data_IF_696865128210
#
_entry.id   IF_696865128210
#
_cell.length_a   1.000
_cell.length_b   1.000
_cell.length_c   1.000
_cell.angle_alpha   90.00
_cell.angle_beta   90.00
_cell.angle_gamma   90.00
#
_symmetry.space_group_name_H-M   'P 1'
#
loop_
_entity.id
_entity.type
_entity.pdbx_description
1 polymer ?
#
# COMPACT_ATOMS: atom_id res chain seq x y z
N UNK A 1 -3.33 1.05 22.01
CA UNK A 1 -3.65 1.36 20.84
C UNK A 1 -5.58 1.56 20.94
N UNK A 2 -6.34 2.09 20.69
CA UNK A 2 -7.24 1.26 20.82
C UNK A 2 -8.41 1.61 19.74
N UNK A 3 -8.14 0.67 18.56
CA UNK A 3 -8.81 0.38 17.79
C UNK A 3 -9.96 -0.23 18.30
N UNK A 4 -11.43 -0.22 17.99
CA UNK A 4 -12.45 -1.10 18.86
C UNK A 4 -13.21 -1.51 17.71
N UNK A 5 -13.49 -3.01 17.60
CA UNK A 5 -14.31 -3.74 16.78
C UNK A 5 -15.85 -3.84 17.39
N UNK A 6 -16.36 -3.08 16.08
CA UNK A 6 -17.89 -4.01 16.81
C UNK A 6 -18.56 -5.08 15.59
N UNK A 7 -19.80 -5.32 15.95
CA UNK A 7 -20.45 -6.26 14.70
C UNK A 7 -21.37 -5.83 13.99
N UNK A 8 -21.60 -4.56 14.34
CA UNK A 8 -22.58 -3.55 13.24
C UNK A 8 -22.30 -2.23 13.73
N UNK A 9 -22.68 -0.92 12.48
CA UNK A 9 -22.36 -0.05 12.66
C UNK A 9 -23.26 1.10 13.97
N UNK A 10 -24.30 0.12 14.43
CA UNK A 10 -25.02 0.78 15.46
C UNK A 10 -25.50 2.51 15.05
N UNK A 11 -25.45 2.70 13.69
CA UNK A 11 -26.03 4.56 13.16
C UNK A 11 -24.74 5.29 13.83
N UNK A 12 -23.49 4.55 14.09
CA UNK A 12 -22.32 5.38 14.78
C UNK A 12 -21.55 5.91 13.57
N UNK A 13 -21.44 6.92 13.36
CA UNK A 13 -20.67 7.67 11.91
C UNK A 13 -19.12 7.51 12.40
N UNK A 14 -18.69 7.64 13.23
CA UNK A 14 -17.35 7.31 13.58
C UNK A 14 -16.92 5.38 13.31
N UNK A 15 -17.57 4.98 13.08
CA UNK A 15 -17.55 3.63 12.50
C UNK A 15 -17.30 3.37 11.31
N UNK A 16 -16.15 2.73 11.05
CA UNK A 16 -15.65 2.25 9.70
C UNK A 16 -16.19 0.41 9.48
N UNK A 17 -17.37 0.84 7.97
CA UNK A 17 -16.90 -0.40 7.04
C UNK A 17 -16.11 -1.33 6.97
N UNK A 18 -15.45 -2.44 7.11
CA UNK A 18 -14.49 -3.34 6.87
C UNK A 18 -15.06 -4.41 5.92
N UNK A 19 -14.69 -3.93 4.46
CA UNK A 19 -15.37 -5.00 3.38
C UNK A 19 -14.20 -5.40 3.07
N UNK A 20 -14.30 -6.52 2.65
CA UNK A 20 -13.37 -7.61 1.54
C UNK A 20 -14.17 -7.83 0.50
N UNK A 21 -13.92 -7.77 -0.73
CA UNK A 21 -14.72 -8.41 -2.13
C UNK A 21 -15.85 -8.70 -1.86
N UNK A 22 -16.78 -7.64 -1.10
CA UNK A 22 -18.27 -7.99 -0.73
C UNK A 22 -18.58 -9.07 0.51
N UNK A 23 -17.58 -9.12 1.22
CA UNK A 23 -17.95 -9.67 2.43
C UNK A 23 -17.79 -8.71 3.60
N UNK A 24 -18.54 -8.45 4.15
CA UNK A 24 -18.76 -7.55 5.42
C UNK A 24 -17.94 -8.52 6.58
N UNK A 25 -16.82 -8.13 6.78
CA UNK A 25 -16.00 -8.47 8.14
C UNK A 25 -16.45 -7.95 9.56
N UNK A 26 -17.32 -6.52 9.71
CA UNK A 26 -17.35 -6.30 10.67
C UNK A 26 -17.04 -4.50 10.68
N UNK A 27 -16.67 -4.05 11.63
CA UNK A 27 -16.70 -2.29 11.66
C UNK A 27 -15.82 -1.98 13.16
N UNK A 28 -15.36 -0.74 12.96
CA UNK A 28 -13.97 -0.46 13.35
C UNK A 28 -14.05 0.84 13.97
N UNK A 29 -13.89 1.00 15.24
CA UNK A 29 -13.76 2.64 15.22
C UNK A 29 -12.28 3.09 16.27
N UNK A 30 -11.63 4.22 15.70
CA UNK A 30 -10.81 4.71 16.63
C UNK A 30 -11.23 5.65 18.11
N UNK A 31 -10.66 5.03 18.99
CA UNK A 31 -11.27 4.95 20.48
C UNK A 31 -9.80 6.10 21.02
N UNK A 32 -8.76 5.80 20.64
CA UNK A 32 -8.16 7.07 20.87
C UNK A 32 -6.55 7.09 19.67
N UNK A 33 -6.51 8.38 19.51
CA UNK A 33 -5.20 8.70 18.42
C UNK A 33 -4.69 8.46 18.85
N UNK A 34 -3.52 7.66 18.30
CA UNK A 34 -1.85 7.53 18.74
C UNK A 34 -1.50 8.81 18.79
N UNK A 35 -0.25 9.33 20.04
CA UNK A 35 0.35 10.38 19.69
C UNK A 35 1.73 10.11 18.94
N UNK A 36 2.14 11.16 18.29
CA UNK A 36 3.60 10.83 17.51
C UNK A 36 4.87 10.11 18.28
N UNK A 37 5.42 9.33 17.59
CA UNK A 37 6.56 8.48 18.67
C UNK A 37 7.75 9.50 18.46
N UNK A 38 8.90 9.28 19.58
CA UNK A 38 9.67 9.79 19.37
C UNK A 38 10.64 9.25 18.76
N UNK A 39 12.06 9.28 17.99
CA UNK A 39 12.94 9.07 16.98
C UNK A 39 13.35 7.67 17.73
N UNK A 40 13.68 7.83 18.99
CA UNK A 40 14.11 6.46 19.67
C UNK A 40 13.34 5.16 19.67
N UNK A 41 11.53 5.54 19.52
CA UNK A 41 10.78 4.72 19.92
C UNK A 41 10.65 4.10 18.45
N UNK A 42 10.62 4.93 17.35
CA UNK A 42 10.73 4.61 15.95
C UNK A 42 11.21 3.81 15.62
N UNK A 43 13.23 4.03 16.16
CA UNK A 43 13.95 3.04 15.35
C UNK A 43 13.98 1.81 16.10
N UNK A 44 13.58 1.42 17.52
CA UNK A 44 13.24 0.54 17.93
C UNK A 44 12.30 -0.56 17.39
N UNK A 45 11.14 -0.06 17.34
CA UNK A 45 10.02 -0.64 16.37
C UNK A 45 10.46 -0.86 14.89
N UNK A 46 11.59 0.02 14.58
CA UNK A 46 11.76 -0.51 12.76
C UNK A 46 12.75 -1.91 13.20
N UNK A 47 13.56 -1.79 14.10
CA UNK A 47 14.58 -2.74 14.34
C UNK A 47 14.05 -4.32 14.34
N UNK A 48 12.75 -3.82 15.41
CA UNK A 48 12.15 -4.94 15.53
C UNK A 48 11.01 -6.22 14.28
N UNK A 49 11.13 -5.11 13.38
CA UNK A 49 10.18 -5.31 12.20
C UNK A 49 8.75 -5.21 12.49
N UNK A 50 8.79 -3.97 13.23
CA UNK A 50 7.32 -3.57 13.51
C UNK A 50 6.62 -2.67 13.05
N UNK A 51 5.19 -2.59 12.48
CA UNK A 51 4.77 -1.53 11.73
C UNK A 51 5.11 -0.10 12.60
N UNK A 52 5.09 1.37 12.21
CA UNK A 52 4.96 2.17 12.57
C UNK A 52 3.98 3.36 11.96
N UNK A 53 3.01 3.77 13.18
CA UNK A 53 2.06 5.00 12.32
C UNK A 53 2.92 6.43 13.14
N UNK A 54 3.09 7.07 11.68
CA UNK A 54 3.34 8.47 12.55
C UNK A 54 2.30 9.60 12.08
N UNK A 55 1.60 9.84 13.12
CA UNK A 55 -0.11 10.31 12.62
C UNK A 55 0.62 11.69 12.58
N UNK A 56 -0.51 12.43 11.71
CA UNK A 56 -0.26 13.62 11.61
C UNK A 56 1.17 14.66 10.70
N UNK A 57 2.14 13.62 10.52
CA UNK A 57 3.48 13.94 10.07
C UNK A 57 2.77 15.07 8.71
N UNK A 58 2.26 14.93 7.98
CA UNK A 58 2.22 15.68 6.67
C UNK A 58 1.22 16.35 7.07
N UNK A 59 0.68 17.44 8.23
CA UNK A 59 -0.57 17.29 8.17
C UNK A 59 -0.33 18.73 7.80
N UNK A 60 0.91 19.24 7.67
CA UNK A 60 0.64 20.65 7.78
C UNK A 60 1.05 20.98 5.98
N UNK A 61 1.41 19.51 5.32
CA UNK A 61 1.41 19.79 3.82
C UNK A 61 0.26 19.61 2.96
N UNK A 62 -0.43 18.67 3.76
CA UNK A 62 -2.01 18.59 2.88
C UNK A 62 -2.35 19.68 2.05
N UNK A 63 -2.70 20.69 2.69
CA UNK A 63 -3.07 22.02 2.46
C UNK A 63 -2.83 22.66 1.11
N UNK A 64 -1.09 22.67 1.34
CA UNK A 64 -0.44 22.85 0.14
C UNK A 64 -0.50 22.35 -1.00
N UNK A 65 -0.91 21.12 -1.47
CA UNK A 65 -0.98 19.92 -2.33
C UNK A 65 -2.32 20.11 -2.83
N UNK A 66 -3.34 21.10 -2.11
CA UNK A 66 -5.01 20.55 -2.10
C UNK A 66 -5.24 20.72 -3.60
N UNK A 67 -4.33 21.01 -4.88
CA UNK A 67 -5.18 21.74 -6.09
C UNK A 67 -4.52 20.68 -6.82
N UNK A 68 -3.43 19.84 -6.59
CA UNK A 68 -3.03 18.70 -7.37
C UNK A 68 -3.86 17.54 -6.75
N UNK A 69 -3.97 17.27 -5.83
CA UNK A 69 -4.43 16.69 -5.01
C UNK A 69 -6.58 16.15 -5.58
N UNK A 70 -6.71 17.72 -5.96
CA UNK A 70 -8.45 17.86 -6.90
C UNK A 70 -7.65 17.58 -8.16
N UNK A 71 -6.89 17.45 -9.18
CA UNK A 71 -6.29 17.20 -10.54
C UNK A 71 -6.17 16.15 -10.53
N UNK A 72 -5.38 15.20 -9.84
CA UNK A 72 -5.35 13.67 -9.36
C UNK A 72 -6.43 12.77 -9.36
N UNK A 73 -7.25 13.19 -8.53
CA UNK A 73 -9.01 12.97 -8.43
C UNK A 73 -9.09 13.09 -9.56
N UNK A 74 -9.49 13.73 -10.49
CA UNK A 74 -10.25 14.26 -11.84
C UNK A 74 -9.83 12.91 -12.77
N UNK A 75 -8.31 12.72 -12.83
CA UNK A 75 -7.64 11.90 -14.24
C UNK A 75 -8.60 10.51 -13.25
N UNK A 76 -8.25 10.19 -11.91
CA UNK A 76 -8.17 9.02 -11.86
C UNK A 76 -10.32 8.82 -12.38
N UNK A 77 -11.06 9.96 -11.68
CA UNK A 77 -12.41 9.83 -12.02
C UNK A 77 -12.60 9.70 -13.85
N UNK A 78 -12.15 10.31 -14.31
CA UNK A 78 -12.37 10.06 -15.82
C UNK A 78 -11.54 8.61 -16.37
N UNK A 79 -10.78 8.48 -15.80
CA UNK A 79 -10.35 7.43 -16.55
C UNK A 79 -11.30 5.87 -16.21
N UNK A 80 -11.96 6.02 -14.21
CA UNK A 80 -13.04 5.14 -14.14
C UNK A 80 -14.04 5.48 -15.47
N UNK A 81 -14.05 6.32 -15.89
CA UNK A 81 -15.40 6.44 -16.79
C UNK A 81 -14.77 5.97 -18.46
N UNK A 82 -13.54 5.46 -18.19
CA UNK A 82 -12.93 4.63 -19.63
C UNK A 82 -12.65 5.73 -20.53
N UNK A 83 -12.15 6.86 -20.14
CA UNK A 83 -11.25 7.84 -21.02
C UNK A 83 -10.01 7.17 -20.70
N UNK A 84 -9.22 7.27 -21.85
CA UNK A 84 -7.93 7.50 -22.00
C UNK A 84 -6.77 8.02 -21.49
N UNK A 85 -5.40 7.67 -20.31
CA UNK A 85 -4.78 8.54 -19.91
C UNK A 85 -3.86 9.48 -20.45
N UNK A 86 -3.61 9.01 -21.18
CA UNK A 86 -2.40 9.27 -22.63
C UNK A 86 -2.71 10.95 -23.23
N UNK A 87 -3.88 11.74 -23.55
CA UNK A 87 -4.69 12.36 -24.36
C UNK A 87 -4.72 13.53 -23.27
N UNK A 88 -5.02 13.06 -21.68
CA UNK A 88 -4.76 13.65 -20.29
C UNK A 88 -3.71 14.55 -20.04
N UNK A 89 -2.99 13.52 -19.83
CA UNK A 89 -1.24 13.59 -19.89
C UNK A 89 -0.46 14.78 -20.69
N UNK A 90 -1.16 15.39 -22.00
CA UNK A 90 -0.37 15.80 -22.98
C UNK A 90 -1.39 16.96 -23.12
N UNK A 91 -2.02 17.05 -22.11
CA UNK A 91 -3.35 18.29 -22.21
C UNK A 91 -2.55 19.15 -20.69
N UNK A 92 -3.27 20.40 -20.30
CA UNK A 92 -2.82 20.65 -19.15
C UNK A 92 -3.18 20.48 -17.68
N UNK A 93 -3.18 20.77 -16.88
CA UNK A 93 -1.98 20.85 -16.45
C UNK A 93 -0.58 19.93 -16.56
N UNK A 94 -0.59 18.95 -17.20
CA UNK A 94 0.15 17.75 -17.01
C UNK A 94 1.26 18.40 -18.45
N UNK A 95 0.87 18.64 -19.14
CA UNK A 95 1.54 19.12 -20.74
C UNK A 95 2.90 19.93 -19.96
N UNK A 96 2.70 21.18 -19.11
CA UNK A 96 3.39 22.28 -19.23
C UNK A 96 4.95 21.40 -17.60
N UNK A 97 4.32 20.62 -16.91
CA UNK A 97 4.96 20.42 -16.31
C UNK A 97 6.22 18.88 -16.48
N UNK A 98 5.56 18.27 -17.74
CA UNK A 98 6.40 16.97 -18.39
C UNK A 98 7.09 17.76 -19.76
N UNK A 99 6.48 18.57 -20.09
CA UNK A 99 7.23 19.42 -21.61
C UNK A 99 8.56 20.38 -21.11
N UNK A 100 10.14 20.68 -21.48
CA UNK A 100 9.93 19.58 -22.25
C UNK A 100 11.22 18.32 -22.28
N UNK A 101 10.71 18.05 -20.67
CA UNK A 101 11.71 17.01 -19.85
C UNK A 101 11.50 15.89 -20.44
N UNK A 102 10.39 15.46 -20.40
CA UNK A 102 9.70 14.19 -20.47
C UNK A 102 8.67 14.13 -21.54
N UNK A 103 9.02 13.91 -22.52
CA UNK A 103 7.95 14.10 -24.00
C UNK A 103 7.52 12.11 -23.70
N UNK A 104 6.27 12.37 -24.40
CA UNK A 104 5.49 10.86 -24.36
C UNK A 104 5.67 10.56 -25.75
N UNK A 105 5.99 9.17 -25.66
CA UNK A 105 6.53 8.44 -26.92
C UNK A 105 5.25 8.11 -27.68
N UNK A 106 4.80 6.99 -26.61
CA UNK A 106 3.52 6.27 -26.84
C UNK A 106 3.05 5.44 -25.30
N UNK A 107 1.73 5.11 -25.73
CA UNK A 107 0.86 4.69 -24.77
C UNK A 107 0.45 3.67 -25.50
N UNK A 108 0.22 2.00 -24.44
CA UNK A 108 0.00 1.15 -24.91
C UNK A 108 -1.22 0.10 -23.72
N UNK A 109 -1.98 -0.73 -24.11
CA UNK A 109 -2.95 -2.04 -23.35
C UNK A 109 -1.85 -3.02 -22.95
N UNK A 110 -1.65 -3.55 -22.28
CA UNK A 110 -0.68 -4.71 -22.05
C UNK A 110 -1.25 -6.19 -21.92
N UNK A 111 -1.55 -6.62 -23.62
CA UNK A 111 -2.73 -7.82 -23.57
C UNK A 111 -2.78 -8.96 -22.27
N UNK A 112 -1.58 -9.06 -22.20
CA UNK A 112 -1.07 -10.40 -21.13
C UNK A 112 -1.59 -10.03 -19.30
N UNK A 113 -1.66 -8.78 -19.25
CA UNK A 113 -1.76 -8.05 -17.78
C UNK A 113 -3.30 -7.67 -17.53
N UNK A 114 -4.45 -8.51 -17.04
CA UNK A 114 -5.59 -7.48 -17.04
C UNK A 114 -5.66 -7.21 -16.17
N UNK A 115 -4.78 -6.48 -15.36
CA UNK A 115 -5.39 -4.99 -14.66
C UNK A 115 -4.69 -4.22 -15.23
N UNK A 116 -3.72 -4.25 -16.14
CA UNK A 116 -3.61 -2.98 -17.04
C UNK A 116 -4.75 -2.34 -17.38
N UNK A 117 -4.67 -0.77 -16.92
CA UNK A 117 -5.85 0.28 -17.94
C UNK A 117 -4.47 0.95 -19.27
N UNK A 118 -3.70 1.22 -19.21
CA UNK A 118 -2.54 1.79 -19.88
C UNK A 118 -1.51 2.19 -19.38
N UNK A 119 -0.12 1.81 -19.61
CA UNK A 119 1.37 2.14 -19.63
C UNK A 119 1.76 3.14 -21.01
N UNK A 120 2.12 4.13 -20.12
CA UNK A 120 2.88 5.39 -20.82
C UNK A 120 4.08 5.13 -20.73
N UNK A 121 5.10 5.70 -21.63
CA UNK A 121 6.21 5.66 -22.04
C UNK A 121 6.78 6.97 -22.32
N UNK A 122 7.83 7.33 -21.69
CA UNK A 122 8.57 8.46 -21.72
C UNK A 122 10.47 8.41 -21.75
N UNK A 123 10.85 9.35 -22.91
CA UNK A 123 12.21 9.15 -22.64
C UNK A 123 12.15 11.06 -21.46
N UNK A 124 13.69 10.80 -21.23
CA UNK A 124 14.01 12.17 -20.42
C UNK A 124 14.77 12.67 -21.29
N UNK A 125 14.68 13.85 -21.40
CA UNK A 125 15.49 14.90 -22.26
C UNK A 125 15.83 16.26 -21.81
N UNK A 126 17.06 16.60 -21.96
CA UNK A 126 17.84 17.78 -21.46
C UNK A 126 18.42 18.37 -22.74
N UNK A 127 18.15 19.92 -23.05
CA UNK A 127 18.93 20.81 -24.07
C UNK A 127 18.80 19.59 -25.55
N UNK A 128 17.99 18.87 -25.65
CA UNK A 128 17.56 18.59 -26.81
C UNK A 128 18.27 17.20 -26.58
N UNK A 129 18.95 16.73 -25.89
CA UNK A 129 19.75 15.48 -26.15
C UNK A 129 19.44 14.51 -25.11
N UNK A 130 18.86 13.22 -25.55
CA UNK A 130 18.09 12.06 -24.68
C UNK A 130 19.04 11.67 -23.30
N UNK A 131 18.70 12.20 -22.04
CA UNK A 131 19.65 11.56 -21.00
C UNK A 131 18.98 10.22 -20.46
N UNK A 132 18.03 9.90 -20.66
CA UNK A 132 17.51 8.55 -20.13
C UNK A 132 16.24 8.22 -21.22
N UNK A 133 16.31 6.96 -21.60
CA UNK A 133 15.34 5.65 -22.09
C UNK A 133 14.66 4.78 -21.21
N UNK A 134 13.55 4.58 -21.64
CA UNK A 134 13.12 3.73 -21.05
C UNK A 134 11.85 4.09 -19.89
N UNK A 135 11.29 5.29 -19.65
CA UNK A 135 10.69 5.42 -18.41
C UNK A 135 9.30 5.42 -18.69
N UNK A 136 8.66 5.08 -17.72
CA UNK A 136 7.31 4.48 -18.03
C UNK A 136 6.29 5.30 -16.64
N UNK A 137 4.96 5.33 -16.96
CA UNK A 137 4.32 5.31 -15.97
C UNK A 137 3.13 4.51 -16.20
N UNK A 138 2.92 3.04 -15.37
CA UNK A 138 1.55 2.07 -15.88
C UNK A 138 0.43 2.61 -14.69
N UNK A 139 -0.51 2.81 -15.61
CA UNK A 139 -2.03 2.81 -14.60
C UNK A 139 -2.58 1.52 -14.82
N UNK A 140 -3.02 1.19 -13.58
CA UNK A 140 -3.71 -0.75 -13.36
C UNK A 140 -4.47 -0.57 -12.50
N UNK A 141 -5.61 -1.35 -12.33
CA UNK A 141 -6.53 -1.71 -11.70
C UNK A 141 -6.00 -2.68 -10.48
N UNK A 142 -6.40 -2.45 -8.93
CA UNK A 142 -5.98 -3.10 -8.02
C UNK A 142 -6.71 -4.68 -7.89
N UNK A 143 -7.83 -4.96 -8.27
CA UNK A 143 -8.51 -6.18 -7.88
C UNK A 143 -9.45 -6.29 -9.94
N UNK A 144 -9.76 -7.81 -9.55
CA UNK A 144 -10.40 -8.07 -10.32
C UNK A 144 -12.10 -8.32 -10.29
N UNK A 145 -12.41 -7.97 -9.08
CA UNK A 145 -13.39 -7.49 -8.58
C UNK A 145 -14.42 -6.10 -9.04
N UNK A 146 -15.54 -6.74 -9.92
CA UNK A 146 -16.16 -5.38 -10.32
C UNK A 146 -16.58 -4.35 -9.52
N UNK A 147 -16.52 -4.81 -8.40
CA UNK A 147 -17.29 -3.66 -7.31
C UNK A 147 -16.15 -2.83 -6.28
N UNK A 148 -14.72 -3.28 -7.11
CA UNK A 148 -13.53 -2.89 -6.48
C UNK A 148 -12.69 -1.63 -7.35
N UNK A 149 -12.86 -0.30 -7.84
CA UNK A 149 -12.75 0.44 -8.44
C UNK A 149 -11.37 1.12 -8.23
N UNK A 150 -10.86 0.43 -6.99
CA UNK A 150 -9.45 1.09 -7.10
C UNK A 150 -8.27 0.73 -7.94
N UNK A 151 -7.77 2.24 -8.07
CA UNK A 151 -6.43 1.88 -9.26
C UNK A 151 -4.94 2.26 -8.73
N UNK A 152 -4.20 1.86 -8.95
CA UNK A 152 -2.73 2.55 -8.84
C UNK A 152 -1.74 3.20 -10.42
N UNK A 153 -1.33 4.23 -9.97
CA UNK A 153 -0.34 4.24 -10.89
C UNK A 153 1.30 4.22 -10.25
N UNK A 154 1.77 3.37 -11.02
CA UNK A 154 3.56 2.99 -10.75
C UNK A 154 4.60 3.38 -11.79
N UNK A 155 5.47 3.92 -11.09
CA UNK A 155 6.70 4.60 -11.64
C UNK A 155 7.86 3.86 -12.08
N UNK A 156 8.74 3.22 -13.00
CA UNK A 156 9.76 2.71 -12.82
C UNK A 156 10.55 3.15 -14.29
N UNK A 157 11.67 2.24 -14.97
CA UNK A 157 12.09 2.31 -16.17
C UNK A 157 12.66 1.13 -16.40
N UNK A 158 13.06 0.47 -17.96
CA UNK A 158 13.24 -0.46 -18.84
C UNK A 158 12.75 -1.61 -18.46
N UNK A 159 12.99 -2.78 -18.66
CA UNK A 159 11.48 -3.66 -18.80
C UNK A 159 11.47 -4.36 -17.41
N UNK A 160 10.61 -4.57 -17.21
CA UNK A 160 9.85 -4.98 -15.67
C UNK A 160 10.32 -6.26 -15.65
N UNK A 161 11.36 -6.77 -14.34
CA UNK A 161 11.39 -8.11 -14.36
C UNK A 161 13.19 -8.96 -14.81
N UNK A 162 13.41 -8.07 -15.64
CA UNK A 162 14.97 -8.44 -16.34
C UNK A 162 16.05 -7.24 -15.80
N UNK A 163 15.89 -6.46 -14.87
CA UNK A 163 17.10 -5.48 -14.53
C UNK A 163 16.33 -5.11 -13.33
N UNK A 164 18.23 -5.28 -12.45
CA UNK A 164 17.84 -4.37 -11.22
C UNK A 164 17.35 -3.15 -11.06
N UNK A 165 16.54 -2.48 -11.07
CA UNK A 165 15.75 -0.83 -11.37
C UNK A 165 16.75 0.03 -10.12
N UNK A 166 16.86 -0.93 -9.34
CA UNK A 166 17.19 -0.09 -8.03
C UNK A 166 18.83 0.23 -8.07
N UNK A 167 19.44 -0.01 -8.98
CA UNK A 167 21.03 -0.47 -9.27
C UNK A 167 21.24 0.29 -9.78
N UNK A 168 20.36 1.83 -10.37
CA UNK A 168 21.25 2.74 -11.38
C UNK A 168 20.13 3.82 -10.77
N UNK A 169 21.05 4.55 -9.80
CA UNK A 169 20.67 5.81 -9.31
C UNK A 169 19.88 7.24 -10.09
N UNK A 170 20.88 6.96 -11.61
CA UNK A 170 20.32 7.76 -12.38
C UNK A 170 19.14 7.91 -12.87
N UNK A 171 18.86 6.61 -13.09
CA UNK A 171 17.03 6.63 -13.77
C UNK A 171 16.47 6.65 -13.00
N UNK A 172 16.79 6.10 -11.42
CA UNK A 172 15.51 6.56 -10.28
C UNK A 172 15.63 7.46 -10.11
N UNK A 173 16.38 9.05 -10.28
CA UNK A 173 16.30 10.07 -10.07
C UNK A 173 15.07 10.66 -11.27
N UNK A 174 15.61 10.16 -12.22
CA UNK A 174 14.41 10.42 -13.61
C UNK A 174 13.12 9.77 -13.44
N UNK A 175 12.85 8.65 -13.09
CA UNK A 175 11.31 7.83 -12.78
C UNK A 175 11.39 8.69 -11.77
N UNK A 176 11.53 8.87 -10.43
CA UNK A 176 11.33 10.29 -9.31
C UNK A 176 10.76 11.73 -9.80
N UNK A 177 11.14 12.15 -10.63
CA UNK A 177 10.87 13.28 -11.18
C UNK A 177 10.23 13.57 -12.62
N UNK A 178 10.12 12.49 -13.27
CA UNK A 178 8.29 12.45 -14.06
C UNK A 178 7.35 11.76 -12.74
N UNK A 179 7.37 11.40 -12.13
CA UNK A 179 6.55 11.25 -10.99
C UNK A 179 6.17 12.18 -10.20
N UNK A 180 6.83 13.50 -9.77
CA UNK A 180 6.47 14.60 -9.79
C UNK A 180 5.92 15.39 -10.64
N UNK A 181 6.34 15.52 -11.87
CA UNK A 181 5.65 15.99 -12.94
C UNK A 181 4.12 15.55 -13.18
N UNK A 182 4.32 14.55 -12.56
CA UNK A 182 2.10 13.83 -13.11
C UNK A 182 1.96 14.14 -11.89
N UNK A 183 2.33 13.98 -10.58
CA UNK A 183 1.45 14.16 -9.16
C UNK A 183 2.48 14.65 -8.44
N UNK A 184 2.50 16.05 -8.32
CA UNK A 184 3.76 16.86 -7.36
C UNK A 184 3.33 16.21 -5.94
N UNK A 185 2.01 16.06 -5.70
CA UNK A 185 2.48 15.53 -3.91
C UNK A 185 2.79 14.56 -3.81
N UNK A 186 3.25 14.08 -4.48
CA UNK A 186 4.28 13.12 -4.37
C UNK A 186 5.89 13.33 -3.44
N UNK A 187 5.72 15.04 -3.44
CA UNK A 187 6.75 15.76 -3.21
C UNK A 187 6.56 16.02 -1.18
N UNK A 188 5.16 15.24 -0.96
CA UNK A 188 5.01 15.73 0.46
C UNK A 188 5.92 14.09 1.17
N UNK A 189 6.07 13.33 0.50
CA UNK A 189 7.45 12.38 0.71
C UNK A 189 8.72 12.16 0.78
N UNK A 190 9.48 13.07 -0.04
CA UNK A 190 10.65 12.96 -0.70
C UNK A 190 11.56 14.51 -0.08
N UNK A 191 10.17 15.27 -0.03
CA UNK A 191 11.20 16.90 0.35
C UNK A 191 10.73 16.93 1.77
N UNK A 192 9.79 15.92 2.45
CA UNK A 192 9.26 16.53 3.97
C UNK A 192 10.37 16.83 5.06
N UNK A 193 10.89 17.89 5.46
CA UNK A 193 12.20 17.83 5.90
C UNK A 193 12.09 16.91 7.75
N UNK A 194 10.97 17.05 8.40
CA UNK A 194 11.30 16.14 9.29
C UNK A 194 10.97 14.70 9.64
N UNK A 195 10.36 14.35 8.37
CA UNK A 195 9.84 12.83 7.81
C UNK A 195 11.32 12.07 7.30
N UNK A 196 12.07 12.99 6.32
CA UNK A 196 13.40 12.62 6.11
C UNK A 196 14.38 12.66 6.98
N UNK A 197 14.10 13.42 8.10
CA UNK A 197 15.54 13.25 8.94
C UNK A 197 15.01 12.08 10.04
N UNK A 198 14.04 11.73 10.22
CA UNK A 198 13.24 10.86 10.89
C UNK A 198 13.81 9.42 10.64
N UNK A 199 13.48 10.01 9.05
CA UNK A 199 14.08 8.22 7.73
C UNK A 199 15.58 7.95 8.01
N UNK A 200 16.05 9.21 7.86
CA UNK A 200 17.85 9.42 7.77
C UNK A 200 18.42 8.55 9.31
N UNK A 201 17.59 8.84 10.34
CA UNK A 201 18.20 8.63 12.04
C UNK A 201 17.80 7.49 11.83
N UNK A 202 16.67 6.20 11.40
CA UNK A 202 16.32 5.35 11.50
C UNK A 202 17.05 4.39 10.93
N UNK A 203 17.34 4.44 9.59
CA UNK A 203 18.18 3.69 8.19
C UNK A 203 19.86 3.97 8.29
N UNK A 204 20.01 5.11 9.46
CA UNK A 204 21.48 5.36 9.39
C UNK A 204 22.26 5.76 8.34
N UNK A 205 21.42 6.16 7.40
CA UNK A 205 21.77 6.56 5.75
C UNK A 205 21.01 7.84 5.69
N UNK A 206 21.23 8.46 4.31
CA UNK A 206 20.36 9.07 3.73
C UNK A 206 19.19 8.12 3.30
N UNK A 207 17.84 8.16 3.10
CA UNK A 207 16.94 7.55 2.37
C UNK A 207 16.68 7.76 1.09
N UNK A 208 16.17 6.61 0.44
CA UNK A 208 16.22 7.24 -1.29
C UNK A 208 15.00 6.15 -1.54
N UNK A 209 14.01 6.74 -1.93
CA UNK A 209 12.88 6.10 -2.65
C UNK A 209 12.82 5.51 -4.02
N UNK A 210 12.38 4.57 -4.10
CA UNK A 210 12.52 3.58 -5.61
C UNK A 210 10.66 3.22 -5.27
N UNK A 211 10.53 2.70 -7.11
CA UNK A 211 9.11 1.81 -7.10
C UNK A 211 8.17 3.16 -6.48
N UNK A 212 7.59 4.34 -6.69
CA UNK A 212 7.06 5.10 -6.29
C UNK A 212 5.40 4.45 -6.71
N UNK A 213 4.52 4.59 -6.04
CA UNK A 213 2.77 3.89 -6.36
C UNK A 213 2.29 5.75 -5.98
N UNK A 214 1.33 5.83 -6.73
CA UNK A 214 -0.03 6.22 -6.24
C UNK A 214 -1.06 5.56 -6.53
N UNK A 215 -1.77 5.80 -5.00
CA UNK A 215 -2.83 4.59 -5.13
C UNK A 215 -4.37 5.30 -5.02
N UNK A 216 -5.40 5.09 -5.90
CA UNK A 216 -6.01 5.79 -5.51
C UNK A 216 -7.23 4.45 -4.99
N UNK A 217 -8.08 4.37 -3.49
CA UNK A 217 -8.69 3.80 -2.68
C UNK A 217 -9.97 4.11 -3.16
N UNK A 218 -10.55 3.07 -3.75
CA UNK A 218 -12.08 3.06 -3.79
C UNK A 218 -12.76 3.29 -2.47
N UNK A 219 -13.80 3.03 -2.78
CA UNK A 219 -14.92 2.57 -1.40
C UNK A 219 -15.26 1.03 -1.72
N UNK A 220 -14.76 0.51 -0.41
CA UNK A 220 -14.56 -0.82 -0.03
C UNK A 220 -13.65 -1.54 -1.15
N UNK A 221 -12.91 -1.30 -1.33
CA UNK A 221 -11.68 -1.55 -1.81
C UNK A 221 -10.60 -1.85 -0.73
N UNK A 222 -9.51 -1.90 -1.29
CA UNK A 222 -8.17 -2.15 -0.54
C UNK A 222 -7.57 -3.55 -1.11
N UNK A 223 -6.30 -4.01 -0.12
CA UNK A 223 -5.42 -5.03 -0.36
C UNK A 223 -5.69 -6.16 0.95
N UNK A 224 -5.39 -7.43 -0.03
CA UNK A 224 -5.60 -8.40 0.88
C UNK A 224 -4.51 -8.55 1.58
N UNK A 225 -4.19 -9.83 2.64
CA UNK A 225 -2.68 -10.07 3.70
C UNK A 225 -1.87 -10.23 2.85
N UNK A 226 -0.73 -9.22 2.81
CA UNK A 226 0.71 -9.71 1.83
C UNK A 226 1.56 -9.12 2.45
N UNK A 227 2.47 -8.60 1.79
CA UNK A 227 3.94 -8.36 2.07
C UNK A 227 4.23 -7.76 0.62
N UNK A 228 5.62 -6.65 0.78
CA UNK A 228 6.08 -5.87 -0.30
C UNK A 228 7.42 -6.10 0.11
N UNK A 229 8.09 -7.25 0.40
CA UNK A 229 9.47 -7.21 -0.35
C UNK A 229 9.91 -7.64 -1.40
N UNK A 230 10.87 -7.09 -1.44
CA UNK A 230 11.44 -7.40 -2.99
C UNK A 230 13.11 -6.55 -2.31
N UNK A 231 13.62 -7.14 -3.56
CA UNK A 231 15.26 -7.08 -3.40
C UNK A 231 15.44 -5.53 -3.25
N UNK A 232 16.67 -5.37 -2.18
CA UNK A 232 17.53 -3.87 -1.63
C UNK A 232 16.18 -3.17 -0.66
N UNK A 233 14.88 -3.54 -0.94
CA UNK A 233 14.10 -2.98 0.27
C UNK A 233 14.47 -2.72 1.53
N UNK A 234 14.30 -1.55 1.88
CA UNK A 234 14.41 -1.79 3.58
C UNK A 234 12.86 -1.80 4.18
N UNK A 235 12.30 -1.48 3.60
CA UNK A 235 10.50 -0.93 3.93
C UNK A 235 9.66 -0.37 3.12
N UNK A 236 8.29 0.35 3.00
CA UNK A 236 7.90 1.06 2.66
C UNK A 236 7.31 2.09 3.11
N UNK A 237 6.83 3.10 3.07
CA UNK A 237 6.75 4.53 3.65
C UNK A 237 5.63 4.70 2.44
N UNK A 238 4.31 4.46 3.09
CA UNK A 238 2.79 4.54 2.88
C UNK A 238 2.33 5.94 3.61
N UNK A 239 1.68 6.82 2.95
CA UNK A 239 1.53 8.56 3.42
C UNK A 239 -0.36 8.49 3.17
N UNK A 240 -1.45 8.63 3.54
CA UNK A 240 -2.67 9.07 3.44
C UNK A 240 -2.26 10.40 3.23
N UNK A 241 -3.29 10.17 1.77
CA UNK A 241 -3.36 11.88 0.88
C UNK A 241 -4.42 12.59 1.14
N UNK A 242 -5.53 11.52 0.94
CA UNK A 242 -7.13 11.83 1.06
C UNK A 242 -7.95 10.71 1.32
N UNK A 243 -9.30 11.18 2.11
CA UNK A 243 -9.71 9.58 2.53
C UNK A 243 -9.05 9.13 3.84
N UNK A 244 -9.59 7.37 4.10
CA UNK A 244 -8.92 7.21 4.87
C UNK A 244 -8.67 5.68 4.94
N UNK A 245 -7.94 4.84 5.37
CA UNK A 245 -7.79 3.74 5.10
C UNK A 245 -7.72 2.96 6.78
N UNK A 246 -8.33 1.85 6.69
CA UNK A 246 -8.28 0.78 8.12
C UNK A 246 -7.26 -0.09 7.85
N UNK A 247 -6.41 -0.52 8.29
CA UNK A 247 -4.65 -1.51 8.21
C UNK A 247 -5.09 -2.59 9.50
N UNK A 248 -4.51 -3.36 9.25
CA UNK A 248 -3.99 -4.41 10.21
C UNK A 248 -2.44 -4.85 9.39
N UNK A 249 -1.41 -4.46 10.39
CA UNK A 249 -0.45 -4.71 9.83
C UNK A 249 0.59 -4.81 10.92
N UNK A 250 1.31 -6.48 11.07
CA UNK A 250 2.32 -6.92 11.63
C UNK A 250 3.35 -7.80 11.55
N UNK A 251 4.81 -7.72 12.26
CA UNK A 251 5.49 -8.76 11.42
C UNK A 251 4.62 -10.13 11.21
N UNK A 252 5.74 -11.35 10.10
CA UNK A 252 5.78 -12.51 9.83
C UNK A 252 5.21 -13.29 11.00
N UNK A 253 6.25 -13.27 11.58
CA UNK A 253 6.34 -14.26 12.75
C UNK A 253 5.37 -13.90 13.70
N UNK A 254 4.97 -12.60 13.94
CA UNK A 254 3.92 -12.36 15.01
C UNK A 254 2.90 -12.73 14.45
N UNK A 255 2.45 -12.44 13.06
CA UNK A 255 1.17 -13.58 12.34
C UNK A 255 0.75 -15.01 12.82
N UNK A 256 2.03 -15.28 12.34
CA UNK A 256 1.93 -16.71 12.38
C UNK A 256 1.58 -17.29 13.82
N UNK A 257 2.09 -17.22 14.74
CA UNK A 257 1.96 -16.97 16.39
C UNK A 257 0.12 -16.45 16.59
N UNK A 258 0.07 -15.18 16.11
CA UNK A 258 -1.85 -15.15 16.13
C UNK A 258 -2.09 -16.29 15.58
N UNK A 259 -2.42 -16.93 14.11
CA UNK A 259 -2.99 -17.68 13.38
C UNK A 259 -2.93 -19.06 14.59
N UNK A 260 -1.79 -19.12 15.11
CA UNK A 260 -1.39 -20.74 16.20
C UNK A 260 -2.21 -20.18 17.07
N UNK A 261 -2.41 -19.23 18.14
CA UNK A 261 -3.71 -18.90 18.82
C UNK A 261 -5.12 -19.08 19.05
N UNK A 262 -5.34 -18.34 17.35
CA UNK A 262 -7.05 -18.67 17.08
C UNK A 262 -6.93 -19.76 16.92
N UNK A 263 -6.62 -20.69 16.22
CA UNK A 263 -6.92 -22.30 15.85
C UNK A 263 -6.86 -22.86 17.28
N UNK A 264 -6.28 -22.26 18.13
CA UNK A 264 -6.69 -22.97 20.10
C UNK A 264 -7.77 -22.48 20.50
N UNK A 265 -8.66 -21.90 20.12
CA UNK A 265 -10.11 -20.81 20.76
C UNK A 265 -11.02 -21.39 20.18
N UNK A 266 -11.97 -22.13 21.18
CA UNK A 266 -12.95 -22.82 21.04
C UNK A 266 -14.24 -22.50 19.68
N UNK A 267 -14.43 -20.75 19.54
CA UNK A 267 -15.06 -20.23 18.31
C UNK A 267 -14.31 -20.80 16.89
N UNK A 268 -12.89 -20.60 16.85
CA UNK A 268 -12.46 -20.98 15.90
C UNK A 268 -12.93 -22.05 14.86
N UNK A 269 -13.41 -23.31 15.21
CA UNK A 269 -14.38 -24.38 14.59
C UNK A 269 -15.49 -23.89 13.97
N UNK A 270 -16.28 -23.01 14.68
CA UNK A 270 -17.27 -22.13 14.08
C UNK A 270 -17.12 -21.20 12.67
N UNK A 271 -16.47 -20.35 13.28
CA UNK A 271 -15.24 -19.44 12.36
C UNK A 271 -14.77 -20.38 11.43
N UNK A 272 -13.86 -21.27 11.19
CA UNK A 272 -13.54 -21.88 9.88
C UNK A 272 -14.84 -22.55 9.26
N UNK A 273 -15.55 -22.96 9.73
CA UNK A 273 -16.65 -23.62 9.22
C UNK A 273 -17.17 -22.65 8.08
N UNK A 274 -17.00 -21.16 8.30
CA UNK A 274 -17.77 -20.23 7.32
C UNK A 274 -16.96 -19.44 6.11
N UNK A 275 -15.70 -19.82 6.26
CA UNK A 275 -14.71 -19.38 5.15
C UNK A 275 -14.19 -20.77 4.50
N UNK A 276 -13.80 -21.42 4.92
CA UNK A 276 -13.64 -23.39 4.56
C UNK A 276 -14.58 -24.00 5.05
N UNK A 277 -15.56 -24.16 3.98
CA UNK A 277 -16.71 -25.39 4.31
C UNK A 277 -16.56 -26.44 4.11
N UNK A 278 -15.46 -26.98 3.69
CA UNK A 278 -14.65 -28.27 3.33
C UNK A 278 -14.11 -28.77 5.14
N UNK A 279 -14.46 -29.71 5.40
CA UNK A 279 -13.56 -30.61 6.69
C UNK A 279 -12.17 -30.76 6.11
N UNK A 280 -11.88 -30.95 5.04
CA UNK A 280 -10.78 -31.52 4.61
C UNK A 280 -9.65 -30.33 4.84
N UNK A 281 -10.11 -29.39 4.13
CA UNK A 281 -9.55 -28.16 4.14
C UNK A 281 -8.86 -27.37 5.57
N UNK A 282 -10.15 -27.49 6.46
CA UNK A 282 -10.32 -26.96 7.72
C UNK A 282 -8.76 -27.60 8.62
N UNK A 283 -9.38 -28.85 8.45
CA UNK A 283 -8.25 -30.07 8.64
C UNK A 283 -6.60 -29.97 8.40
N UNK A 284 -6.57 -29.67 7.17
CA UNK A 284 -5.46 -29.06 6.53
C UNK A 284 -4.62 -28.10 6.99
N UNK A 285 -5.79 -26.99 7.06
CA UNK A 285 -4.91 -26.05 7.94
C UNK A 285 -4.19 -25.87 9.04
N UNK A 286 -4.90 -26.51 9.91
CA UNK A 286 -4.98 -26.67 11.50
C UNK A 286 -3.59 -27.74 11.44
N UNK A 287 -3.00 -28.28 10.68
CA UNK A 287 -2.22 -29.54 10.09
C UNK A 287 -1.05 -28.66 9.88
N UNK A 288 -1.39 -27.70 9.02
CA UNK A 288 -0.17 -26.93 8.48
C UNK A 288 -0.16 -25.93 9.37
N UNK A 289 -0.80 -25.47 10.57
CA UNK A 289 -0.47 -24.26 11.31
C UNK A 289 0.15 -25.02 12.69
N UNK A 290 0.34 -26.27 13.09
CA UNK A 290 1.21 -27.21 14.13
C UNK A 290 2.70 -26.89 13.44
N UNK A 291 3.14 -26.94 12.27
CA UNK A 291 4.35 -27.03 11.61
C UNK A 291 4.58 -24.75 11.18
N UNK A 292 4.94 -24.57 12.33
CA UNK A 292 5.22 -23.20 12.08
C UNK A 292 5.97 -22.54 11.06
N UNK A 293 7.19 -23.28 10.41
CA UNK A 293 8.01 -23.34 8.69
C UNK A 293 7.44 -24.16 7.75
N UNK A 294 6.00 -24.71 7.96
CA UNK A 294 5.59 -25.19 7.05
C UNK A 294 4.35 -24.21 7.04
N UNK A 295 3.76 -23.77 7.74
CA UNK A 295 2.88 -22.29 7.63
C UNK A 295 3.43 -20.99 7.27
N UNK A 296 4.95 -20.85 7.48
CA UNK A 296 5.36 -19.85 6.57
C UNK A 296 5.93 -19.83 5.15
N UNK A 297 6.53 -20.68 5.10
CA UNK A 297 6.33 -21.18 3.83
C UNK A 297 5.32 -20.97 2.83
N UNK A 298 4.24 -21.57 3.52
CA UNK A 298 3.01 -21.35 2.71
C UNK A 298 2.41 -20.44 2.41
N UNK A 299 2.53 -19.40 3.22
CA UNK A 299 2.14 -18.20 3.24
C UNK A 299 3.13 -17.28 2.04
N UNK A 300 4.12 -17.28 1.73
CA UNK A 300 4.90 -16.94 0.78
C UNK A 300 4.58 -17.69 -0.68
N UNK A 301 3.83 -18.78 -0.95
CA UNK A 301 3.20 -19.33 -1.88
C UNK A 301 2.20 -18.37 -2.58
N UNK A 302 2.65 -18.29 -4.04
CA UNK A 302 1.53 -17.46 -4.57
C UNK A 302 0.01 -17.93 -5.02
N UNK A 303 -0.23 -18.85 -4.42
CA UNK A 303 -1.29 -19.80 -4.03
C UNK A 303 -1.66 -20.42 -2.92
N UNK A 304 -1.80 -19.46 -1.50
CA UNK A 304 -1.95 -19.79 0.15
C UNK A 304 -3.73 -19.73 0.45
N UNK A 305 -4.75 -20.23 -0.17
CA UNK A 305 -5.87 -20.58 -0.17
C UNK A 305 -6.36 -20.43 1.21
N UNK A 306 -5.98 -21.62 2.09
CA UNK A 306 -6.53 -22.10 2.99
C UNK A 306 -5.92 -20.89 3.98
N UNK A 307 -4.95 -20.32 3.96
CA UNK A 307 -4.24 -19.19 5.41
C UNK A 307 -5.12 -17.87 4.69
N UNK A 308 -5.41 -17.54 3.87
CA UNK A 308 -6.10 -16.66 2.66
C UNK A 308 -7.46 -16.77 3.06
N UNK A 309 -8.26 -17.63 3.23
CA UNK A 309 -9.39 -17.61 3.88
C UNK A 309 -9.43 -17.51 5.46
N UNK A 310 -8.27 -17.52 5.96
CA UNK A 310 -8.50 -17.25 7.47
C UNK A 310 -8.18 -15.54 7.81
N UNK A 311 -7.44 -15.52 6.99
CA UNK A 311 -6.30 -14.09 6.97
C UNK A 311 -7.32 -12.94 6.21
N UNK A 312 -7.98 -13.02 5.45
CA UNK A 312 -8.65 -11.96 4.67
C UNK A 312 -10.15 -12.22 4.84
N UNK A 313 -11.67 -13.20 5.03
CA UNK A 313 -12.78 -13.39 4.92
C UNK A 313 -13.02 -14.19 6.20
N UNK A 314 -12.33 -14.17 7.18
CA UNK A 314 -12.42 -14.44 8.73
C UNK A 314 -12.78 -13.33 9.31
N UNK A 315 -14.44 -13.03 9.74
CA UNK A 315 -14.43 -11.93 10.78
C UNK A 315 -14.14 -12.29 12.17
N UNK A 316 -14.05 -13.69 12.60
CA UNK A 316 -13.31 -13.33 14.07
C UNK A 316 -12.09 -13.66 13.85
N UNK A 317 -11.33 -13.98 13.34
CA UNK A 317 -9.93 -13.85 13.05
C UNK A 317 -9.80 -12.37 13.16
N UNK A 318 -9.92 -11.71 11.81
CA UNK A 318 -10.00 -10.32 11.49
C UNK A 318 -10.01 -9.44 13.21
N UNK A 319 -11.23 -9.64 13.79
CA UNK A 319 -11.74 -8.76 14.68
C UNK A 319 -10.26 -9.45 16.22
N UNK A 320 -9.99 -10.62 16.29
CA UNK A 320 -8.61 -11.09 16.91
C UNK A 320 -7.69 -10.40 16.71
N UNK A 321 -7.15 -9.68 15.73
CA UNK A 321 -6.00 -9.06 14.96
C UNK A 321 -6.29 -7.45 15.78
N UNK A 322 -7.65 -7.11 15.96
CA UNK A 322 -7.95 -5.94 16.39
C UNK A 322 -7.52 -5.86 17.99
N UNK A 323 -8.34 -6.88 18.42
CA UNK A 323 -8.23 -6.97 19.90
C UNK A 323 -6.94 -7.10 20.22
N UNK A 324 -5.74 -7.84 19.43
CA UNK A 324 -4.58 -7.30 19.82
C UNK A 324 -3.75 -6.66 20.01
N UNK A 325 -4.80 -5.33 19.23
CA UNK A 325 -3.38 -4.23 18.74
C UNK A 325 -3.10 -3.80 17.69
N UNK A 326 -2.79 -4.75 16.57
CA UNK A 326 -2.02 -4.60 15.38
C UNK A 326 -3.13 -3.69 14.41
N UNK A 327 -4.22 -3.14 14.33
CA UNK A 327 -4.93 -2.61 13.81
C UNK A 327 -4.29 -0.62 13.50
N UNK A 328 -4.62 0.01 12.73
CA UNK A 328 -4.39 1.20 12.26
C UNK A 328 -5.59 1.71 11.38
N UNK A 329 -5.65 3.14 11.91
CA UNK A 329 -6.62 3.73 10.75
C UNK A 329 -5.93 5.17 10.66
N UNK A 330 -5.68 5.47 9.15
CA UNK A 330 -4.82 6.21 8.35
C UNK A 330 -6.02 7.35 8.09
N UNK A 331 -5.42 8.54 8.50
CA UNK A 331 -6.32 10.24 7.64
C UNK A 331 -5.15 10.44 6.70
N UNK A 332 -5.73 11.55 6.11
CA UNK A 332 -4.95 12.51 5.42
C UNK A 332 -3.68 13.05 6.67
N UNK A 333 -2.75 12.80 5.89
CA UNK A 333 -1.54 13.18 6.99
C UNK A 333 -0.61 12.04 7.28
N UNK A 334 -1.33 11.05 7.75
CA UNK A 334 -0.76 9.91 8.44
C UNK A 334 0.26 9.61 7.64
N UNK A 335 1.36 8.98 7.84
CA UNK A 335 2.18 8.00 7.47
C UNK A 335 2.42 6.30 8.42
N UNK A 336 2.53 5.44 7.70
CA UNK A 336 2.50 4.13 8.50
C UNK A 336 4.12 3.80 7.51
N UNK A 337 4.78 3.47 8.15
CA UNK A 337 6.16 3.00 8.10
C UNK A 337 6.57 1.09 8.53
N UNK A 338 5.92 0.33 7.13
CA UNK A 338 6.68 -0.95 7.44
C UNK A 338 8.00 -1.32 6.73
N UNK A 339 8.63 -2.21 7.87
CA UNK A 339 10.00 -2.95 7.64
C UNK A 339 9.52 -4.20 6.29
N UNK A 340 10.65 -3.93 5.49
CA UNK A 340 10.34 -5.00 4.36
C UNK A 340 11.90 -5.35 3.78
N UNK A 341 12.45 -6.05 4.51
CA UNK A 341 13.73 -6.32 4.53
C UNK A 341 14.10 -7.99 4.18
N UNK A 342 13.69 -8.51 4.73
CA UNK A 342 13.46 -9.58 4.45
C UNK A 342 11.76 -10.68 4.42
N UNK A 343 11.75 -11.91 3.65
CA UNK A 343 10.58 -12.37 4.07
C UNK A 343 10.40 -13.43 5.44
N UNK A 344 11.15 -13.28 6.23
CA UNK A 344 11.01 -14.13 7.73
C UNK A 344 10.71 -13.60 8.81
N UNK A 345 10.97 -12.14 8.43
CA UNK A 345 10.75 -11.01 9.44
C UNK A 345 10.02 -9.75 9.07
N UNK A 346 9.30 -9.78 7.73
CA UNK A 346 8.68 -8.50 6.92
C UNK A 346 7.41 -8.46 7.77
N UNK A 347 6.86 -6.72 7.44
CA UNK A 347 5.63 -7.09 7.32
C UNK A 347 4.35 -7.17 7.13
N UNK A 348 3.78 -7.97 6.75
CA UNK A 348 2.35 -8.44 6.11
C UNK A 348 1.29 -7.61 6.96
N UNK A 349 0.21 -6.78 5.54
CA UNK A 349 -0.63 -6.15 6.02
C UNK A 349 -1.76 -6.49 4.99
N UNK A 350 -2.51 -5.69 5.26
CA UNK A 350 -4.36 -5.57 4.73
C UNK A 350 -4.83 -4.48 4.89
N UNK A 351 -5.58 -3.58 3.65
CA UNK A 351 -5.79 -2.53 3.89
C UNK A 351 -7.49 -2.51 3.57
N UNK A 352 -7.92 -1.77 4.10
CA UNK A 352 -9.41 -1.64 4.03
C UNK A 352 -9.78 -0.11 3.68
N UNK A 353 -10.43 0.06 2.32
CA UNK A 353 -10.88 1.62 2.20
C UNK A 353 -12.27 1.85 3.19
N UNK A 354 -11.93 2.68 4.14
CA UNK A 354 -12.95 3.06 4.97
C UNK A 354 -13.79 4.72 4.78
N UNK A 355 -13.59 5.32 3.12
CA UNK A 355 -13.92 6.10 3.33
C UNK A 355 -15.32 6.01 2.14
N UNK A 356 -16.37 7.34 2.30
CA UNK A 356 -17.25 7.01 1.24
C UNK A 356 -16.70 7.39 -0.13
N UNK A 357 -16.13 8.36 0.06
CA UNK A 357 -15.18 8.55 -1.36
C UNK A 357 -13.93 7.97 -1.85
N UNK A 358 -13.23 8.20 -3.06
CA UNK A 358 -12.24 7.45 -3.31
C UNK A 358 -11.02 8.45 -2.69
N UNK A 359 -10.10 7.70 -2.20
CA UNK A 359 -9.19 8.26 -1.01
C UNK A 359 -8.10 8.28 -2.09
N UNK A 360 -6.93 9.38 -1.75
CA UNK A 360 -5.15 9.16 -2.29
C UNK A 360 -4.17 8.76 -1.68
N UNK A 361 -3.48 7.67 -1.77
CA UNK A 361 -2.08 7.86 -0.62
C UNK A 361 -1.09 7.19 -1.42
N UNK A 362 0.17 7.26 -0.83
CA UNK A 362 1.70 7.20 -1.76
C UNK A 362 1.98 6.44 -0.94
N UNK A 363 2.98 5.65 -1.62
CA UNK A 363 3.26 4.13 -1.39
C UNK A 363 4.41 4.07 -2.17
N UNK A 364 5.82 4.03 -1.38
CA UNK A 364 7.07 4.51 -1.97
C UNK A 364 7.89 3.42 -1.09
N UNK A 365 9.09 2.94 -1.90
CA UNK A 365 9.45 1.72 -1.45
C UNK A 365 11.12 2.20 -1.02
N UNK A 366 11.29 2.13 0.25
CA UNK A 366 12.21 3.19 1.12
C UNK A 366 13.71 1.98 0.91
N UNK A 367 14.67 2.61 0.19
CA UNK A 367 16.21 2.18 0.37
C UNK A 367 17.52 2.92 1.15
N UNK A 368 18.53 2.83 1.23
CA UNK A 368 19.30 3.54 1.55
C UNK A 368 20.36 4.32 0.01
N UNK A 369 21.27 5.53 0.12
CA UNK A 369 22.04 5.73 -0.83
C UNK A 369 23.16 5.74 0.26
N UNK A 370 24.55 4.46 0.01
CA UNK A 370 25.52 3.70 0.66
C UNK A 370 26.73 5.64 0.30
#
# INVERSE_FOLDING_TARGET
MAIQWFSSSDNDPERYELLRRSFELGWIAEDTRPSMPDAATVKTKWNNDEAIMLPDILADVIDRYSTDLEQSHKLMERTLNGEEIAPKIEAEPYASRLNPKFPLLSAVFEEHDEQCIEKLFFDAEENGEVIGEDLWCKASWLSFDDNDASMRFRFSFGMEGYEDVAADPERQMLASELTDAIFPESAAITEHPELNKLLAEMVGAKPAYTERIIYFNAPNGGAQMHHDVERGHLGVVFAQMSGSTGWLAMAKPVLIDEIQAFLELPESEAALAKVLPDIDSQNALRELAEDRAALSCHMDEFDHELSEALMDRCPEFIKHLFDRGYGYILKPGDVLLMPQRDLETCVWHTVFCTSEDPGEALSFALRRID
#
